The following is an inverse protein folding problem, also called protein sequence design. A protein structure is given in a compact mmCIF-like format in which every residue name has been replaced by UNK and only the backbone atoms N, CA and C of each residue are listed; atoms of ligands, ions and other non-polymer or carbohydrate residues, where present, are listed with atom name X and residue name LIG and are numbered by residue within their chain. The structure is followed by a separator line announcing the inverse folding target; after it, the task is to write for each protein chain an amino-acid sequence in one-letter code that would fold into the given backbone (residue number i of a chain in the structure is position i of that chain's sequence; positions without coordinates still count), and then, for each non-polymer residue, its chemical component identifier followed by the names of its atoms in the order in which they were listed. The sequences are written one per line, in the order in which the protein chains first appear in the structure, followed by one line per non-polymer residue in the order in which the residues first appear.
data_IF_213839385798
#
_entry.id   IF_213839385798
#
_cell.length_a   1.000
_cell.length_b   1.000
_cell.length_c   1.000
_cell.angle_alpha   90.00
_cell.angle_beta   90.00
_cell.angle_gamma   90.00
#
_symmetry.space_group_name_H-M   'P 1'
#
loop_
_entity.id
_entity.type
_entity.pdbx_description
1 polymer ?
#
# COMPACT_ATOMS: atom_id res chain seq x y z
N UNK A 1 -9.18 31.25 4.98
CA UNK A 1 -9.32 30.45 6.30
C UNK A 1 -8.91 29.72 7.49
N UNK A 2 -8.81 30.14 8.92
CA UNK A 2 -7.89 29.22 9.63
C UNK A 2 -7.23 28.01 9.47
N UNK A 3 -6.45 27.46 9.39
CA UNK A 3 -6.00 26.47 9.74
C UNK A 3 -5.26 25.85 10.53
N UNK A 4 -5.63 24.55 11.43
CA UNK A 4 -4.80 24.53 12.43
C UNK A 4 -3.88 23.41 12.23
N UNK A 5 -2.38 23.38 12.75
CA UNK A 5 -1.21 22.87 12.82
C UNK A 5 -1.50 21.80 14.17
N UNK A 6 -1.30 20.57 14.07
CA UNK A 6 -0.85 19.74 15.44
C UNK A 6 0.60 19.23 15.23
N UNK A 7 1.35 19.67 15.20
CA UNK A 7 2.77 19.44 15.48
C UNK A 7 3.54 18.30 16.61
N UNK A 8 3.13 16.74 16.18
CA UNK A 8 3.67 16.14 17.25
C UNK A 8 4.95 15.39 18.01
N UNK A 9 5.75 16.01 16.50
CA UNK A 9 6.81 15.04 16.87
C UNK A 9 6.73 14.05 16.54
N UNK A 10 7.65 13.31 17.26
CA UNK A 10 8.05 11.79 17.45
C UNK A 10 7.02 11.27 18.49
N UNK A 11 5.72 10.40 17.94
CA UNK A 11 5.09 9.75 19.66
C UNK A 11 4.77 8.26 19.38
N UNK A 12 4.29 8.17 20.21
CA UNK A 12 3.62 6.07 19.81
C UNK A 12 3.35 5.67 18.78
N UNK A 13 3.53 4.78 18.33
CA UNK A 13 2.88 3.82 17.15
C UNK A 13 1.19 4.04 17.50
N UNK A 14 0.64 4.15 18.70
CA UNK A 14 -0.81 3.93 18.78
C UNK A 14 -1.39 5.91 18.86
N UNK A 15 -0.90 6.27 19.83
CA UNK A 15 -0.66 7.70 19.17
C UNK A 15 -1.26 8.11 18.27
N UNK A 16 0.20 8.09 17.10
CA UNK A 16 0.35 8.66 15.45
C UNK A 16 -1.04 8.14 14.91
N UNK A 17 -1.49 7.18 15.56
CA UNK A 17 -2.87 6.71 14.35
C UNK A 17 -4.15 6.93 15.26
N UNK A 18 -4.39 7.03 16.63
CA UNK A 18 -5.97 7.05 17.21
C UNK A 18 -5.60 9.15 17.19
N UNK A 19 -4.82 9.45 16.77
CA UNK A 19 -4.99 11.35 17.68
C UNK A 19 -5.93 11.71 16.11
N UNK A 20 -5.45 11.70 14.89
CA UNK A 20 -6.19 11.32 13.58
C UNK A 20 -7.80 11.47 13.63
N UNK A 21 -8.39 10.15 14.11
CA UNK A 21 -9.15 10.05 14.32
C UNK A 21 -10.15 10.99 15.24
N UNK A 22 -9.71 10.42 16.74
CA UNK A 22 -10.21 11.33 17.78
C UNK A 22 -10.52 13.07 17.08
N UNK A 23 -9.34 13.77 16.38
CA UNK A 23 -9.96 14.85 15.79
C UNK A 23 -10.75 15.08 14.64
N UNK A 24 -10.66 13.71 14.36
CA UNK A 24 -12.02 13.65 13.17
C UNK A 24 -13.14 13.49 13.82
N UNK A 25 -13.22 12.62 14.78
CA UNK A 25 -14.86 12.75 15.68
C UNK A 25 -14.96 13.94 15.99
N UNK A 26 -14.24 14.99 16.65
CA UNK A 26 -14.18 16.13 17.31
C UNK A 26 -14.48 17.21 16.09
N UNK A 27 -14.99 17.19 14.97
CA UNK A 27 -14.96 17.91 13.92
C UNK A 27 -16.16 18.56 13.38
N UNK A 28 -16.53 19.22 13.70
CA UNK A 28 -18.12 19.46 13.34
C UNK A 28 -17.77 20.65 11.99
N UNK A 29 -18.86 20.83 11.19
CA UNK A 29 -18.81 21.99 10.22
C UNK A 29 -18.51 23.49 10.44
N UNK A 30 -18.42 24.16 12.11
CA UNK A 30 -17.73 25.12 12.37
C UNK A 30 -16.70 24.88 12.65
N UNK A 31 -15.65 23.74 12.90
CA UNK A 31 -14.36 23.74 13.36
C UNK A 31 -13.52 24.23 11.96
N UNK A 32 -12.33 24.61 12.58
CA UNK A 32 -11.14 24.73 11.25
C UNK A 32 -10.80 23.19 10.84
N UNK A 33 -9.87 23.66 9.03
CA UNK A 33 -9.08 22.51 8.92
C UNK A 33 -8.32 22.22 10.59
N UNK A 34 -7.74 21.01 9.84
CA UNK A 34 -6.84 20.69 10.86
C UNK A 34 -5.77 19.67 9.95
N UNK A 35 -4.17 19.90 9.76
CA UNK A 35 -3.07 19.47 9.61
C UNK A 35 -2.60 18.10 10.81
N UNK A 36 -2.00 17.62 11.14
CA UNK A 36 -1.07 16.64 12.02
C UNK A 36 -0.10 16.53 10.96
N UNK A 37 1.13 16.74 11.69
CA UNK A 37 2.65 16.48 11.01
C UNK A 37 2.97 15.19 12.46
N UNK A 38 3.11 14.41 12.04
CA UNK A 38 3.76 13.38 13.25
C UNK A 38 4.62 12.23 12.74
N UNK A 39 5.84 11.26 13.51
CA UNK A 39 6.01 10.35 13.22
C UNK A 39 5.81 9.20 14.43
N UNK A 40 6.18 7.94 13.99
CA UNK A 40 5.96 7.12 14.94
C UNK A 40 7.63 7.07 15.46
N UNK A 41 7.84 6.57 16.80
CA UNK A 41 9.03 6.08 17.49
C UNK A 41 8.97 4.59 17.11
N UNK A 42 8.07 3.65 17.07
CA UNK A 42 7.92 2.89 17.46
C UNK A 42 7.59 1.78 15.91
N UNK A 43 7.71 0.59 15.60
CA UNK A 43 7.72 -0.01 14.15
C UNK A 43 6.69 -1.01 14.57
N UNK A 44 5.44 -0.73 13.37
CA UNK A 44 4.02 -1.50 13.88
C UNK A 44 3.09 -2.16 12.47
N UNK A 45 2.48 -2.71 12.49
CA UNK A 45 1.61 -2.91 10.99
C UNK A 45 0.52 -2.41 11.59
N UNK A 46 0.04 -1.78 10.72
CA UNK A 46 -1.69 -1.31 10.37
C UNK A 46 -2.34 -1.98 8.98
N UNK A 47 -3.66 -2.33 9.47
CA UNK A 47 -4.33 -3.01 8.42
C UNK A 47 -5.39 -2.13 8.17
N UNK A 48 -6.07 -2.06 6.49
CA UNK A 48 -7.11 -1.10 6.39
C UNK A 48 -8.15 -1.69 7.18
N UNK A 49 -9.08 -0.76 6.89
CA UNK A 49 -10.36 -1.12 7.73
C UNK A 49 -11.34 -1.71 7.39
N UNK A 50 -11.16 -2.36 6.26
CA UNK A 50 -12.19 -3.66 5.32
C UNK A 50 -11.57 -4.64 5.27
N UNK A 51 -10.22 -4.54 5.89
CA UNK A 51 -9.31 -5.94 5.26
C UNK A 51 -9.44 -7.21 6.82
N UNK A 52 -9.14 -8.32 6.51
CA UNK A 52 -9.22 -9.39 7.53
C UNK A 52 -7.78 -9.15 8.00
N UNK A 53 -7.18 -9.08 9.20
CA UNK A 53 -6.03 -9.17 9.42
C UNK A 53 -5.11 -10.53 9.54
N UNK A 54 -5.86 -11.99 9.68
CA UNK A 54 -5.46 -13.14 9.53
C UNK A 54 -5.56 -13.11 8.01
N UNK A 55 -6.00 -12.58 7.04
CA UNK A 55 -5.91 -12.79 5.81
C UNK A 55 -4.46 -12.20 5.31
N UNK A 56 -4.23 -10.88 5.82
CA UNK A 56 -3.20 -10.10 5.03
C UNK A 56 -1.77 -10.13 6.16
N UNK A 57 -1.83 -10.73 7.17
CA UNK A 57 -0.95 -10.51 8.11
C UNK A 57 -0.47 -11.82 8.88
N UNK A 58 0.48 -12.17 8.98
CA UNK A 58 1.57 -13.44 9.84
C UNK A 58 1.23 -12.73 11.15
N UNK A 59 0.01 -13.05 11.84
CA UNK A 59 -0.07 -12.47 13.32
C UNK A 59 0.71 -12.97 13.85
N UNK A 60 0.80 -14.27 13.65
CA UNK A 60 2.07 -15.45 14.88
C UNK A 60 3.48 -15.08 15.02
N UNK A 61 3.70 -14.89 13.91
CA UNK A 61 5.37 -14.16 13.52
C UNK A 61 5.36 -12.66 13.82
N UNK A 62 4.31 -11.93 13.73
CA UNK A 62 4.04 -10.11 14.54
C UNK A 62 3.98 -10.65 16.15
N UNK A 63 3.19 -11.74 16.64
CA UNK A 63 3.01 -11.66 18.09
C UNK A 63 4.96 -12.39 18.85
N UNK A 64 5.26 -13.12 18.17
CA UNK A 64 6.66 -13.37 18.74
C UNK A 64 7.48 -12.83 18.82
N UNK A 65 7.85 -11.70 17.40
CA UNK A 65 8.24 -10.76 17.46
C UNK A 65 7.56 -9.51 17.93
N UNK A 66 6.87 -9.37 19.19
CA UNK A 66 5.91 -8.08 19.66
C UNK A 66 5.81 -7.13 18.45
N UNK A 67 5.86 -7.42 17.60
CA UNK A 67 5.63 -6.04 16.63
C UNK A 67 3.96 -5.73 16.99
N UNK A 68 3.60 -4.71 17.26
CA UNK A 68 2.48 -4.23 17.25
C UNK A 68 1.60 -4.31 15.81
N UNK A 69 0.44 -4.77 15.86
CA UNK A 69 -0.68 -4.67 14.90
C UNK A 69 -1.96 -3.59 15.52
N UNK A 70 -1.93 -2.77 14.34
CA UNK A 70 -3.38 -2.17 14.72
C UNK A 70 -4.48 -2.25 13.54
N UNK A 71 -5.74 -2.25 13.61
CA UNK A 71 -7.14 -1.55 12.64
C UNK A 71 -6.66 -0.04 12.26
N UNK A 72 -6.83 0.47 11.16
CA UNK A 72 -7.52 2.07 11.19
C UNK A 72 -8.97 2.04 10.47
N UNK A 73 -9.39 3.20 11.03
CA UNK A 73 -10.58 3.45 10.22
C UNK A 73 -10.38 4.31 8.51
N UNK A 74 -9.35 3.98 8.05
CA UNK A 74 -8.48 4.64 6.71
C UNK A 74 -8.95 3.52 6.17
N UNK A 75 -9.28 3.59 4.83
CA UNK A 75 -8.92 3.07 3.51
C UNK A 75 -7.46 2.28 3.27
N UNK A 76 -7.20 1.49 2.03
CA UNK A 76 -5.85 0.98 2.19
C UNK A 76 -5.53 -0.18 2.02
N UNK A 77 -4.61 -0.83 1.43
CA UNK A 77 -3.58 -2.25 2.23
C UNK A 77 -3.20 -2.08 3.53
N UNK A 78 -2.80 -3.42 3.87
CA UNK A 78 -1.84 -3.60 5.04
C UNK A 78 -0.45 -3.00 5.04
N UNK A 79 0.14 -2.30 5.41
CA UNK A 79 1.72 -1.77 5.43
C UNK A 79 2.32 -2.04 6.97
N UNK A 80 3.38 -2.31 6.88
CA UNK A 80 4.67 -1.87 8.14
C UNK A 80 5.07 -0.28 7.67
N UNK A 81 4.53 0.27 9.27
CA UNK A 81 5.00 1.78 9.34
C UNK A 81 6.24 1.73 10.41
N UNK A 82 7.17 2.92 10.21
CA UNK A 82 8.18 2.72 11.38
C UNK A 82 8.55 4.02 11.58
N UNK A 83 9.94 4.42 12.04
CA UNK A 83 10.16 6.20 12.65
C UNK A 83 10.78 6.68 11.11
N UNK A 84 10.86 5.77 10.33
CA UNK A 84 11.23 6.18 8.85
C UNK A 84 10.78 7.07 7.78
N UNK A 85 9.47 7.24 8.46
CA UNK A 85 8.20 8.03 7.54
C UNK A 85 7.54 8.92 8.98
N UNK A 86 7.73 10.49 7.91
CA UNK A 86 6.72 11.42 8.22
C UNK A 86 5.41 11.69 7.97
N UNK A 87 4.53 11.37 9.16
CA UNK A 87 2.76 11.82 8.10
C UNK A 87 2.39 12.97 8.28
N UNK A 88 1.44 13.41 7.07
CA UNK A 88 0.36 14.15 7.57
C UNK A 88 -0.57 13.81 7.30
N UNK A 89 -1.58 14.91 8.20
CA UNK A 89 -2.65 14.00 8.40
C UNK A 89 -3.49 15.32 8.51
N UNK A 90 -4.62 15.00 6.89
CA UNK A 90 -5.71 16.10 7.09
C UNK A 90 -6.87 16.02 6.97
N UNK A 91 -7.52 16.71 8.24
CA UNK A 91 -8.96 16.75 8.20
C UNK A 91 -9.36 17.81 8.85
N UNK A 92 -11.07 17.66 7.43
CA UNK A 92 -11.26 19.06 6.82
C UNK A 92 -13.01 18.52 7.49
N UNK A 93 -13.55 19.46 7.89
CA UNK A 93 -15.38 19.50 8.37
C UNK A 93 -15.51 19.13 6.41
N UNK A 94 -16.79 18.12 6.37
CA UNK A 94 -17.24 17.54 4.72
C UNK A 94 -17.44 18.48 4.04
N UNK A 95 -18.16 19.39 4.59
CA UNK A 95 -18.34 20.77 3.16
C UNK A 95 -17.66 21.39 2.85
N UNK A 96 -16.47 21.45 3.22
CA UNK A 96 -15.13 22.24 3.59
C UNK A 96 -14.16 21.42 2.32
N UNK A 97 -14.41 20.19 2.35
CA UNK A 97 -13.71 19.14 1.59
C UNK A 97 -14.18 18.79 0.36
N UNK A 98 -13.24 18.45 -0.69
CA UNK A 98 -13.89 17.33 -1.95
C UNK A 98 -14.81 16.16 -1.76
N UNK A 99 -16.09 16.10 -2.48
CA UNK A 99 -17.21 15.30 -2.24
C UNK A 99 -15.94 13.81 -2.68
N UNK A 100 -15.31 14.12 -3.64
CA UNK A 100 -15.16 13.13 -4.63
C UNK A 100 -13.52 12.61 -3.89
N UNK A 101 -13.29 11.26 -3.99
CA UNK A 101 -12.32 10.96 -3.19
C UNK A 101 -10.74 11.24 -3.66
N UNK A 102 -10.98 10.85 -5.02
CA UNK A 102 -9.83 11.41 -6.24
C UNK A 102 -9.36 12.95 -6.34
N UNK A 103 -10.67 13.39 -6.14
CA UNK A 103 -10.20 15.19 -6.11
C UNK A 103 -9.57 14.93 -4.32
N UNK A 104 -9.92 14.45 -3.46
CA UNK A 104 -9.13 14.77 -2.15
C UNK A 104 -7.88 14.29 -1.79
N UNK A 105 -7.59 13.29 -2.92
CA UNK A 105 -5.87 12.92 -3.23
C UNK A 105 -5.25 13.59 -4.01
N UNK A 106 -6.13 14.23 -5.01
CA UNK A 106 -5.16 15.39 -6.43
C UNK A 106 -4.86 16.62 -5.34
N UNK A 107 -5.72 17.36 -4.12
CA UNK A 107 -5.73 18.50 -3.55
C UNK A 107 -4.49 17.84 -2.47
N UNK A 108 -4.58 17.23 -1.93
CA UNK A 108 -3.91 16.90 -0.44
C UNK A 108 -2.58 16.73 -0.51
N UNK A 109 -2.31 15.40 -1.69
CA UNK A 109 -1.28 14.94 -2.22
C UNK A 109 0.01 16.37 -2.55
N UNK A 110 -0.58 17.24 -3.01
CA UNK A 110 0.60 18.27 -3.74
C UNK A 110 1.44 19.09 -3.08
N UNK A 111 1.06 19.08 -1.59
CA UNK A 111 2.61 19.15 -0.62
C UNK A 111 3.67 18.60 -0.43
N UNK A 112 3.02 17.20 -0.51
CA UNK A 112 4.03 15.84 -0.44
C UNK A 112 5.09 16.32 -1.64
N UNK A 113 3.85 16.13 -2.94
CA UNK A 113 4.76 16.68 -4.30
C UNK A 113 5.89 17.47 -4.52
N UNK A 114 5.39 18.66 -3.98
CA UNK A 114 5.59 19.71 -3.83
C UNK A 114 7.44 20.16 -3.03
N UNK A 115 7.22 19.27 -1.78
CA UNK A 115 8.22 18.73 -0.61
C UNK A 115 9.30 18.29 -1.28
N UNK A 116 9.13 17.43 -2.10
CA UNK A 116 9.93 15.99 -2.66
C UNK A 116 10.39 16.84 -3.94
N UNK A 117 9.77 17.67 -4.21
CA UNK A 117 10.67 18.60 -5.22
C UNK A 117 11.67 19.71 -5.32
N UNK A 118 11.38 19.89 -4.16
CA UNK A 118 12.36 21.27 -3.32
C UNK A 118 13.21 20.54 -2.74
N UNK A 119 13.31 19.36 -2.45
CA UNK A 119 14.29 18.52 -2.18
C UNK A 119 15.09 17.80 -2.87
N UNK A 120 14.76 17.91 -4.30
CA UNK A 120 15.65 17.50 -5.59
C UNK A 120 15.30 16.58 -6.29
N UNK A 121 13.84 15.80 -5.80
CA UNK A 121 13.42 14.47 -6.18
C UNK A 121 12.37 15.20 -7.34
N UNK A 122 12.47 14.67 -8.26
CA UNK A 122 11.15 14.88 -9.66
C UNK A 122 9.94 13.60 -9.28
N UNK A 123 9.36 14.24 -8.29
CA UNK A 123 8.02 13.28 -7.68
C UNK A 123 6.84 14.00 -8.80
N UNK A 124 5.90 12.84 -8.86
CA UNK A 124 4.65 13.86 -9.48
C UNK A 124 3.22 12.54 -9.00
N UNK A 125 2.26 13.40 -9.26
CA UNK A 125 1.18 12.73 -8.74
C UNK A 125 1.00 12.01 -9.59
N UNK A 126 0.17 10.59 -9.97
CA UNK A 126 0.15 9.83 -10.49
C UNK A 126 -1.36 9.04 -9.91
N UNK A 127 -2.42 9.49 -10.31
CA UNK A 127 -4.25 9.49 -10.05
C UNK A 127 -4.06 7.48 -9.78
N UNK A 128 -4.56 7.17 -8.92
CA UNK A 128 -5.77 7.72 -7.95
C UNK A 128 -5.32 8.58 -6.71
N UNK A 129 -3.99 7.72 -6.05
CA UNK A 129 -3.37 8.42 -4.98
C UNK A 129 -1.85 7.89 -4.82
N UNK A 130 -1.32 7.76 -6.07
CA UNK A 130 -0.14 7.68 -5.62
C UNK A 130 1.06 8.47 -5.40
N UNK A 131 1.85 8.98 -5.15
CA UNK A 131 3.40 9.48 -5.94
C UNK A 131 4.04 8.83 -6.10
N UNK A 132 4.77 9.47 -7.03
CA UNK A 132 6.17 8.40 -8.01
C UNK A 132 7.27 9.31 -8.75
N UNK A 133 8.45 9.07 -8.86
CA UNK A 133 9.33 9.17 -8.90
C UNK A 133 9.91 7.75 -10.01
N UNK A 134 10.19 8.07 -11.36
CA UNK A 134 10.73 7.33 -12.22
C UNK A 134 9.48 6.21 -12.54
N UNK A 135 8.67 6.62 -12.55
CA UNK A 135 7.42 5.15 -11.91
C UNK A 135 7.21 4.39 -10.72
N UNK A 136 8.05 4.70 -9.52
CA UNK A 136 8.11 3.98 -8.21
C UNK A 136 7.60 4.96 -7.84
N UNK A 137 6.64 4.19 -6.72
CA UNK A 137 6.05 5.19 -5.65
C UNK A 137 6.98 5.44 -4.66
N UNK A 138 6.64 6.23 -3.60
CA UNK A 138 7.29 7.31 -2.84
C UNK A 138 6.56 7.36 -1.38
N UNK A 139 5.03 7.29 -1.22
CA UNK A 139 4.32 7.93 -0.38
C UNK A 139 3.25 6.83 -0.48
N UNK A 140 3.26 6.56 0.99
CA UNK A 140 2.14 5.95 1.37
C UNK A 140 0.53 6.52 1.44
N UNK A 141 -0.86 6.24 1.34
CA UNK A 141 -1.83 7.69 1.48
C UNK A 141 -3.12 6.44 2.02
N UNK A 142 -3.71 7.00 2.52
CA UNK A 142 -5.23 6.33 2.85
C UNK A 142 -6.20 7.55 2.43
N UNK A 143 -7.19 7.32 2.52
CA UNK A 143 -8.46 8.55 3.17
C UNK A 143 -10.37 7.79 3.43
N UNK A 144 -10.30 8.43 4.20
CA UNK A 144 -11.85 8.13 4.56
C UNK A 144 -12.48 9.05 4.66
N UNK A 145 -13.82 9.02 5.36
CA UNK A 145 -14.74 9.89 6.15
C UNK A 145 -15.37 9.16 7.24
N UNK A 146 -14.54 9.76 8.49
CA UNK A 146 -14.66 9.71 9.72
C UNK A 146 -15.62 11.11 10.45
N UNK A 147 -17.15 10.42 11.27
CA UNK A 147 -17.75 11.38 11.56
C UNK A 147 -18.38 12.41 10.53
N UNK A 148 -18.32 14.01 10.80
CA UNK A 148 -18.64 14.93 9.99
C UNK A 148 -17.12 15.04 8.98
N UNK A 149 -16.10 14.75 9.65
CA UNK A 149 -14.69 15.05 8.51
C UNK A 149 -14.30 14.26 7.20
N UNK A 150 -14.00 14.65 6.51
CA UNK A 150 -12.90 14.47 5.73
C UNK A 150 -11.80 13.93 5.64
N UNK A 151 -11.09 13.06 5.73
CA UNK A 151 -9.61 12.34 5.94
C UNK A 151 -8.73 12.20 4.99
N UNK A 152 -7.68 12.50 4.67
CA UNK A 152 -6.34 11.96 3.86
C UNK A 152 -5.35 12.07 4.42
N UNK A 153 -4.76 10.82 4.60
CA UNK A 153 -3.55 10.08 5.50
C UNK A 153 -2.47 10.33 4.63
N UNK A 154 -1.28 10.93 4.95
CA UNK A 154 -0.22 10.26 3.53
C UNK A 154 1.00 10.34 4.19
N UNK A 155 2.49 9.61 3.06
CA UNK A 155 3.50 9.91 4.18
C UNK A 155 4.83 10.79 3.26
N UNK A 156 5.40 11.08 4.01
CA UNK A 156 7.45 11.10 3.43
C UNK A 156 7.97 10.28 3.84
N UNK A 157 8.42 9.05 2.54
CA UNK A 157 9.18 8.43 3.30
C UNK A 157 10.94 8.48 2.91
N UNK A 158 11.42 8.23 4.35
CA UNK A 158 12.89 8.75 4.52
C UNK A 158 13.42 7.60 4.17
N UNK A 159 13.02 6.41 4.32
CA UNK A 159 13.26 5.09 4.62
C UNK A 159 12.26 4.36 4.26
N UNK A 160 12.38 2.73 3.91
CA UNK A 160 11.34 1.50 4.14
C UNK A 160 11.94 0.47 4.43
N UNK A 161 11.37 -0.14 5.00
CA UNK A 161 12.31 -1.58 5.37
C UNK A 161 11.10 -2.89 4.38
N UNK A 162 12.10 -2.51 3.30
CA UNK A 162 11.09 -4.01 2.55
C UNK A 162 10.93 -5.29 2.77
N UNK A 163 12.04 -5.91 3.55
CA UNK A 163 12.01 -6.93 4.00
C UNK A 163 11.39 -7.37 5.36
N UNK A 164 11.26 -6.15 6.16
CA UNK A 164 9.94 -6.76 7.03
C UNK A 164 8.63 -6.37 6.48
N UNK A 165 8.37 -5.54 5.79
CA UNK A 165 6.95 -5.56 5.16
C UNK A 165 7.10 -6.79 4.46
N UNK A 166 7.87 -7.37 3.69
CA UNK A 166 7.26 -8.71 3.14
C UNK A 166 7.37 -9.62 4.45
N UNK A 167 8.09 -9.85 5.14
CA UNK A 167 8.03 -10.71 6.47
C UNK A 167 6.19 -10.63 6.97
N UNK A 168 5.70 -9.92 7.52
CA UNK A 168 4.77 -9.60 7.88
C UNK A 168 3.39 -10.29 7.22
N UNK A 169 4.12 -9.71 6.02
CA UNK A 169 2.76 -10.28 4.77
C UNK A 169 2.67 -12.15 5.32
N UNK A 170 1.15 -12.19 5.24
CA UNK A 170 0.27 -13.35 5.21
C UNK A 170 0.58 -13.62 3.80
N UNK A 171 1.22 -14.86 3.20
CA UNK A 171 1.81 -15.12 1.71
C UNK A 171 1.36 -16.46 1.70
N UNK A 172 1.28 -17.20 0.71
CA UNK A 172 0.57 -18.71 0.66
C UNK A 172 1.92 -19.63 0.21
N UNK A 173 3.21 -18.62 -0.51
CA UNK A 173 4.09 -19.49 -0.29
C UNK A 173 5.95 -18.55 -0.45
N UNK A 174 6.46 -19.02 0.20
CA UNK A 174 7.93 -18.58 0.52
C UNK A 174 8.33 -17.73 -0.84
N UNK A 175 7.94 -18.53 -2.25
CA UNK A 175 8.65 -18.08 -3.09
C UNK A 175 7.60 -16.78 -3.70
N UNK A 176 6.63 -16.42 -3.18
CA UNK A 176 5.76 -15.35 -3.16
C UNK A 176 6.16 -14.33 -2.57
N UNK A 177 6.52 -14.64 -1.42
CA UNK A 177 7.02 -13.90 -0.28
C UNK A 177 8.33 -13.14 -1.19
N UNK A 178 9.30 -13.84 -1.73
CA UNK A 178 10.41 -13.29 -2.41
C UNK A 178 9.99 -12.58 -3.48
N UNK A 179 8.88 -12.95 -4.15
CA UNK A 179 8.37 -11.88 -5.11
C UNK A 179 8.12 -10.96 -4.73
N UNK A 180 6.89 -10.44 -3.72
CA UNK A 180 6.03 -9.34 -2.88
C UNK A 180 7.53 -9.10 -2.67
N UNK A 181 8.99 -9.11 -2.21
CA UNK A 181 10.02 -8.14 -1.77
C UNK A 181 10.32 -7.44 -3.22
N UNK A 182 10.99 -8.47 -4.13
CA UNK A 182 10.99 -8.00 -5.17
C UNK A 182 10.86 -6.97 -5.99
N UNK A 183 9.06 -6.78 -5.87
CA UNK A 183 7.81 -6.12 -6.48
C UNK A 183 7.95 -4.80 -5.83
N UNK A 184 8.47 -4.88 -4.70
CA UNK A 184 8.15 -3.84 -3.76
C UNK A 184 9.54 -3.30 -3.69
N UNK A 185 10.86 -3.52 -4.15
CA UNK A 185 12.39 -3.04 -4.13
C UNK A 185 12.32 -2.54 -5.68
N UNK A 186 12.17 -3.29 -6.94
CA UNK A 186 11.49 -2.46 -8.26
C UNK A 186 10.97 -1.15 -8.37
N UNK A 187 9.35 -1.51 -7.55
CA UNK A 187 8.36 -0.19 -7.90
C UNK A 187 8.20 0.85 -6.28
N UNK A 188 9.07 0.44 -5.38
CA UNK A 188 8.82 1.79 -4.40
C UNK A 188 10.01 2.51 -4.39
N UNK A 189 10.33 3.63 -4.13
CA UNK A 189 11.57 4.02 -3.60
C UNK A 189 11.09 5.05 -2.38
N UNK A 190 12.10 6.06 -2.26
CA UNK A 190 12.80 6.68 -0.83
C UNK A 190 14.00 8.12 -1.00
N UNK A 191 13.36 8.47 0.16
CA UNK A 191 14.48 9.69 -0.19
C UNK A 191 15.62 9.30 0.11
N UNK A 192 16.54 8.28 1.13
CA UNK A 192 17.60 7.74 0.89
C UNK A 192 17.50 6.94 -0.11
N UNK A 193 17.40 6.29 -1.48
CA UNK A 193 16.82 5.60 -2.37
C UNK A 193 16.99 7.07 -3.97
N UNK A 194 16.46 8.15 -3.69
CA UNK A 194 16.55 8.93 -4.65
C UNK A 194 17.92 9.93 -4.31
N UNK A 195 18.09 10.43 -2.88
CA UNK A 195 19.32 11.47 -2.80
C UNK A 195 20.48 10.98 -2.10
N UNK A 196 20.42 9.66 -1.98
CA UNK A 196 21.79 8.98 -1.11
C UNK A 196 21.88 9.25 0.31
N UNK A 197 22.31 11.06 0.15
CA UNK A 197 22.23 11.64 1.50
C UNK A 197 20.75 11.80 2.11
N UNK A 198 20.45 11.62 3.28
CA UNK A 198 19.06 11.65 3.60
C UNK A 198 19.20 13.05 4.45
N UNK A 199 17.99 14.25 4.32
CA UNK A 199 18.02 15.49 5.03
C UNK A 199 17.28 15.49 6.28
N UNK A 200 17.57 15.85 7.51
CA UNK A 200 17.52 16.24 8.56
C UNK A 200 15.47 16.49 8.44
N UNK A 201 14.80 15.51 9.45
CA UNK A 201 13.55 15.85 9.37
C UNK A 201 12.76 16.91 9.48
N UNK A 202 13.63 17.80 10.45
CA UNK A 202 13.14 19.04 10.66
C UNK A 202 12.85 19.96 9.53
N UNK A 203 13.83 20.23 8.69
CA UNK A 203 13.78 20.30 7.33
C UNK A 203 12.84 20.28 6.53
N UNK A 204 12.46 19.15 5.88
CA UNK A 204 11.48 18.24 5.44
C UNK A 204 10.10 18.81 5.89
N UNK A 205 10.03 18.50 7.24
CA UNK A 205 8.64 19.35 8.04
C UNK A 205 8.70 20.24 7.84
N UNK A 206 9.29 21.27 7.87
CA UNK A 206 9.08 22.93 7.31
C UNK A 206 8.68 22.91 5.93
N UNK A 207 9.80 22.40 5.12
CA UNK A 207 9.24 22.26 4.12
C UNK A 207 7.77 22.06 3.98
N UNK A 208 7.17 20.71 4.32
CA UNK A 208 5.87 20.62 3.83
C UNK A 208 4.94 21.44 4.40
N UNK A 209 5.17 21.97 5.97
CA UNK A 209 4.37 22.48 6.43
C UNK A 209 3.80 23.86 5.23
N UNK A 210 5.31 24.79 4.80
CA UNK A 210 5.32 26.04 3.76
C UNK A 210 3.77 25.25 2.90
N UNK A 211 4.77 24.37 2.54
CA UNK A 211 4.05 23.41 0.85
C UNK A 211 2.48 23.44 1.14
N UNK A 212 1.67 23.15 2.18
CA UNK A 212 0.60 23.02 2.64
C UNK A 212 0.19 24.82 3.24
N UNK A 213 0.92 25.71 3.55
CA UNK A 213 0.34 26.53 3.84
C UNK A 213 0.03 27.74 2.31
N UNK A 214 1.10 27.00 1.42
CA UNK A 214 0.82 27.90 -0.03
C UNK A 214 -0.05 26.83 -0.75
N UNK A 215 -0.56 25.87 -0.78
CA UNK A 215 -1.84 25.05 -0.77
C UNK A 215 -2.98 25.65 -0.74
N UNK A 216 -3.07 26.13 0.41
CA UNK A 216 -4.21 26.45 1.23
C UNK A 216 -4.44 28.00 1.03
N UNK A 217 -3.52 28.58 0.77
CA UNK A 217 -3.74 30.23 0.48
C UNK A 217 -3.44 30.77 1.85
N UNK A 218 -2.86 30.39 3.50
CA UNK A 218 -3.45 30.72 4.41
C UNK A 218 -1.94 30.41 4.95
N UNK A 219 -1.43 30.71 6.16
CA UNK A 219 -0.64 30.75 7.39
C UNK A 219 -1.63 29.30 7.87
N UNK A 220 -0.88 28.38 9.05
CA UNK A 220 -1.19 27.61 10.01
C UNK A 220 -0.75 27.72 11.03
N UNK A 221 -1.91 27.91 11.53
CA UNK A 221 -1.60 28.34 13.24
C UNK A 221 -0.96 26.67 13.89
N UNK A 222 -0.17 27.28 14.87
CA UNK A 222 0.01 25.79 15.92
C UNK A 222 -0.71 26.14 17.20
N UNK A 223 -1.64 25.04 17.13
CA UNK A 223 -2.50 24.90 18.67
C UNK A 223 -2.06 23.63 19.40
N UNK A 224 -2.44 22.74 20.61
CA UNK A 224 -2.53 21.75 20.96
C UNK A 224 -4.22 21.25 21.04
N UNK A 225 -3.88 19.70 21.57
CA UNK A 225 -5.44 19.37 21.48
C UNK A 225 -6.48 19.67 22.25
N UNK A 226 -7.30 20.33 22.01
CA UNK A 226 -8.80 20.14 23.57
C UNK A 226 -8.75 19.35 24.16
N UNK A 227 -9.63 19.25 25.35
CA UNK A 227 -9.48 19.05 26.41
C UNK A 227 -10.67 17.93 25.73
N UNK A 228 -11.63 17.78 25.00
CA UNK A 228 -12.77 17.18 23.99
C UNK A 228 -12.01 16.19 23.86
N UNK A 229 -10.55 16.91 22.31
CA UNK A 229 -9.98 15.88 21.79
C UNK A 229 -8.96 14.55 22.69
N UNK A 230 -8.69 14.83 24.02
CA UNK A 230 -7.82 14.26 24.54
C UNK A 230 -8.67 12.99 25.46
N UNK A 231 -9.64 13.45 25.61
CA UNK A 231 -11.39 12.29 25.48
C UNK A 231 -11.52 11.22 24.69
N UNK A 232 -11.46 11.78 23.52
CA UNK A 232 -11.59 10.99 22.54
C UNK A 232 -10.55 9.95 21.73
N UNK A 233 -9.53 10.72 22.16
CA UNK A 233 -7.91 9.67 21.86
C UNK A 233 -7.89 8.79 23.08
N UNK A 234 -8.14 9.06 24.18
CA UNK A 234 -8.73 7.61 25.02
C UNK A 234 -9.38 7.08 24.56
N UNK A 235 -10.20 7.03 24.16
CA UNK A 235 -11.59 6.07 23.51
C UNK A 235 -11.05 5.60 22.03
N UNK A 236 -10.30 6.06 21.19
CA UNK A 236 -9.81 5.63 20.18
C UNK A 236 -8.72 4.71 21.11
N UNK A 237 -7.56 5.02 21.66
CA UNK A 237 -6.77 4.04 22.26
C UNK A 237 -7.19 2.55 22.62
N UNK A 238 -8.32 2.69 23.79
CA UNK A 238 -9.00 1.61 23.85
C UNK A 238 -9.76 0.77 22.94
N UNK A 239 -10.27 1.44 21.86
CA UNK A 239 -10.89 0.71 20.57
C UNK A 239 -9.36 0.09 19.69
N UNK A 240 -8.80 0.77 19.91
CA UNK A 240 -7.75 0.01 18.56
C UNK A 240 -6.28 -0.81 19.17
N UNK A 241 -6.54 -0.66 20.44
CA UNK A 241 -6.09 -2.07 21.44
C UNK A 241 -7.19 -3.04 21.50
N UNK A 242 -8.11 -2.65 21.35
CA UNK A 242 -9.06 -4.37 21.53
C UNK A 242 -9.01 -5.16 20.74
N UNK A 243 -8.94 -6.33 20.89
CA UNK A 243 -8.79 -7.58 20.53
C UNK A 243 -10.07 -7.48 19.30
N UNK A 244 -11.50 -6.83 19.66
CA UNK A 244 -12.98 -7.44 18.55
C UNK A 244 -12.79 -6.32 17.70
N UNK A 245 -11.95 -5.03 17.84
CA UNK A 245 -11.45 -4.44 16.96
C UNK A 245 -10.71 -4.83 15.52
N UNK A 246 -9.49 -5.03 16.36
CA UNK A 246 -8.17 -5.71 15.23
C UNK A 246 -8.86 -7.30 14.82
N UNK A 247 -9.44 -7.26 14.90
CA UNK A 247 -10.05 -8.90 14.76
C UNK A 247 -11.49 -9.02 13.43
N UNK A 248 -11.65 -7.81 14.21
CA UNK A 248 -13.12 -7.58 12.76
C UNK A 248 -13.50 -8.24 11.67
N UNK A 249 -14.25 -8.70 11.55
CA UNK A 249 -14.21 -9.93 10.06
C UNK A 249 -14.27 -8.23 8.72
N UNK A 250 -13.41 -8.42 7.92
CA UNK A 250 -12.81 -8.16 6.75
C UNK A 250 -13.50 -8.06 5.65
N UNK A 251 -13.93 -7.51 4.79
CA UNK A 251 -14.02 -8.57 3.00
C UNK A 251 -13.11 -9.68 2.90
N UNK A 252 -13.13 -10.80 2.31
CA UNK A 252 -12.31 -11.84 1.29
C UNK A 252 -11.64 -10.86 0.75
N UNK A 253 -9.86 -11.35 1.51
CA UNK A 253 -9.20 -10.60 0.26
C UNK A 253 -9.14 -10.71 -1.33
N UNK A 254 -8.67 -10.16 -2.47
CA UNK A 254 -8.53 -10.69 -3.18
C UNK A 254 -7.45 -11.35 -3.49
N UNK A 255 -6.78 -12.65 -4.35
CA UNK A 255 -5.33 -13.12 -4.33
C UNK A 255 -4.73 -12.70 -4.86
N UNK A 256 -4.94 -11.02 -5.27
CA UNK A 256 -3.88 -10.06 -5.01
C UNK A 256 -3.46 -9.35 -4.30
N UNK A 257 -2.02 -8.91 -3.95
CA UNK A 257 -1.64 -8.20 -3.54
C UNK A 257 -0.53 -7.29 -3.94
N UNK A 258 -1.38 -5.80 -3.76
CA UNK A 258 -1.23 -4.43 -4.50
C UNK A 258 0.26 -4.18 -3.67
N UNK A 259 0.93 -3.52 -4.62
CA UNK A 259 2.36 -3.28 -4.52
C UNK A 259 2.35 -1.57 -4.51
N UNK A 260 1.51 -1.30 -6.20
CA UNK A 260 1.23 0.17 -6.34
C UNK A 260 -0.03 0.68 -6.77
N UNK A 261 -0.42 1.50 -7.23
CA UNK A 261 -1.96 1.21 -8.31
C UNK A 261 -1.67 0.82 -9.54
N UNK A 262 -0.91 0.42 -9.99
CA UNK A 262 -0.85 0.00 -11.48
C UNK A 262 0.19 -1.39 -11.28
N UNK A 263 0.55 -1.91 -10.32
CA UNK A 263 1.54 -3.19 -9.93
C UNK A 263 0.65 -4.09 -9.14
N UNK A 264 0.28 -5.27 -9.05
CA UNK A 264 -0.30 -5.96 -8.11
C UNK A 264 0.58 -7.89 -8.39
N UNK A 265 0.44 -8.39 -7.42
CA UNK A 265 1.19 -9.59 -7.92
C UNK A 265 0.31 -10.69 -7.16
N UNK A 266 0.29 -12.17 -8.09
CA UNK A 266 -1.04 -13.11 -7.44
C UNK A 266 -0.23 -14.26 -7.44
N UNK A 267 -0.10 -15.58 -6.47
CA UNK A 267 0.05 -16.76 -7.05
C UNK A 267 -1.68 -17.79 -6.78
N UNK A 268 -1.41 -18.66 -7.55
CA UNK A 268 -2.75 -19.43 -7.80
C UNK A 268 -2.03 -20.79 -8.23
N UNK A 269 -3.03 -21.64 -7.87
CA UNK A 269 -2.57 -23.06 -8.38
C UNK A 269 -3.68 -23.72 -8.84
N UNK A 270 -3.55 -24.96 -9.71
CA UNK A 270 -4.34 -25.63 -10.82
C UNK A 270 -3.96 -26.75 -10.58
N UNK A 271 -5.21 -27.87 -10.30
CA UNK A 271 -4.71 -29.48 -10.82
C UNK A 271 -5.25 -29.69 -12.06
N UNK A 272 -4.89 -30.57 -12.62
CA UNK A 272 -5.27 -31.26 -14.09
C UNK A 272 -4.53 -32.76 -13.89
N UNK A 273 -4.87 -33.64 -14.76
CA UNK A 273 -4.80 -34.70 -15.04
C UNK A 273 -3.04 -35.28 -15.04
N UNK A 274 -2.90 -34.20 -15.57
CA UNK A 274 -0.96 -34.33 -15.55
C UNK A 274 -0.34 -33.90 -14.51
N UNK A 275 -0.44 -33.51 -13.25
CA UNK A 275 -0.15 -32.76 -12.02
C UNK A 275 -0.95 -31.50 -11.68
N UNK A 276 -0.14 -30.79 -10.54
CA UNK A 276 -0.59 -29.31 -9.91
C UNK A 276 0.42 -28.28 -10.74
N UNK A 277 -0.61 -27.46 -11.31
CA UNK A 277 0.66 -25.78 -11.92
C UNK A 277 0.07 -25.01 -11.10
N UNK A 278 1.62 -24.31 -10.60
CA UNK A 278 1.94 -23.33 -9.79
C UNK A 278 2.18 -21.96 -10.77
N UNK A 279 1.20 -20.66 -10.45
CA UNK A 279 1.62 -19.91 -10.95
C UNK A 279 1.73 -18.56 -10.17
N UNK A 280 2.90 -17.91 -10.28
CA UNK A 280 3.40 -16.65 -9.43
C UNK A 280 3.42 -15.48 -10.74
N UNK A 281 2.35 -14.65 -10.44
CA UNK A 281 1.98 -13.76 -11.59
C UNK A 281 2.39 -11.75 -10.79
N UNK A 282 3.27 -10.99 -11.74
CA UNK A 282 3.27 -9.87 -11.58
C UNK A 282 2.34 -9.24 -12.50
N UNK A 283 1.47 -8.14 -12.31
CA UNK A 283 1.07 -7.55 -13.37
C UNK A 283 1.67 -6.13 -12.98
N UNK A 284 1.48 -5.54 -14.32
CA UNK A 284 1.86 -3.89 -14.50
C UNK A 284 0.87 -3.31 -15.56
N UNK A 285 0.00 -2.32 -15.66
CA UNK A 285 -1.47 -1.63 -15.99
C UNK A 285 -2.45 -2.51 -16.76
N UNK A 286 -2.24 -3.98 -15.76
CA UNK A 286 -2.89 -5.43 -16.49
C UNK A 286 -2.08 -6.07 -17.78
N UNK A 287 -0.72 -5.55 -18.08
CA UNK A 287 0.07 -6.25 -18.74
C UNK A 287 1.00 -7.67 -17.79
N UNK A 288 1.39 -9.06 -18.19
CA UNK A 288 2.67 -9.62 -17.43
C UNK A 288 3.66 -9.20 -17.18
N UNK A 289 4.02 -8.64 -16.05
CA UNK A 289 5.37 -8.03 -16.19
C UNK A 289 6.56 -8.76 -15.81
N UNK A 290 6.40 -9.70 -15.09
CA UNK A 290 6.89 -11.37 -14.77
C UNK A 290 5.84 -12.41 -14.20
N UNK A 291 6.13 -13.19 -15.10
CA UNK A 291 5.08 -14.84 -14.76
C UNK A 291 6.42 -16.23 -14.52
N UNK A 292 6.60 -16.39 -13.45
CA UNK A 292 6.75 -17.94 -12.89
C UNK A 292 5.98 -19.13 -12.75
N UNK A 293 6.15 -20.25 -13.68
CA UNK A 293 5.13 -21.43 -13.46
C UNK A 293 5.95 -22.33 -13.23
N UNK A 294 5.69 -23.27 -12.27
CA UNK A 294 6.26 -24.03 -11.50
C UNK A 294 5.04 -25.27 -10.74
N UNK A 295 5.42 -26.66 -10.88
CA UNK A 295 4.86 -27.64 -10.61
C UNK A 295 5.09 -28.77 -10.78
N UNK A 296 4.00 -30.26 -10.25
CA UNK A 296 4.96 -31.40 -10.49
C UNK A 296 4.76 -31.96 -11.21
N UNK A 297 4.19 -31.33 -12.47
CA UNK A 297 3.79 -31.67 -13.96
C UNK A 297 5.15 -32.24 -15.08
N UNK A 298 4.96 -32.69 -15.89
CA UNK A 298 5.86 -33.08 -17.26
C UNK A 298 5.91 -31.89 -17.94
N UNK A 299 6.66 -31.26 -18.58
CA UNK A 299 6.94 -30.49 -19.54
C UNK A 299 8.31 -30.56 -20.12
N UNK A 300 8.36 -31.17 -21.48
CA UNK A 300 9.37 -31.45 -22.02
C UNK A 300 9.44 -30.50 -23.35
N UNK A 301 10.50 -30.02 -23.89
CA UNK A 301 11.06 -30.03 -23.20
C UNK A 301 11.05 -29.04 -22.22
N UNK A 302 12.33 -29.20 -20.54
CA UNK A 302 12.49 -28.99 -19.88
C UNK A 302 12.50 -27.58 -19.72
N UNK A 303 13.42 -27.31 -20.63
CA UNK A 303 14.22 -25.66 -20.70
C UNK A 303 12.93 -24.68 -21.00
N UNK A 304 11.74 -25.17 -22.37
CA UNK A 304 11.00 -24.54 -22.74
C UNK A 304 10.30 -24.01 -22.33
N UNK A 305 10.13 -24.33 -20.98
CA UNK A 305 9.43 -23.47 -19.43
C UNK A 305 9.74 -22.32 -19.32
N UNK A 306 10.56 -21.88 -19.75
CA UNK A 306 11.05 -20.26 -19.42
C UNK A 306 10.93 -20.01 -20.62
N UNK A 307 10.98 -20.56 -22.00
CA UNK A 307 10.95 -19.74 -22.95
C UNK A 307 8.78 -19.93 -23.18
N UNK A 308 8.04 -20.35 -22.61
CA UNK A 308 6.80 -19.93 -22.44
C UNK A 308 6.70 -18.52 -21.47
N UNK A 309 6.96 -18.87 -20.37
CA UNK A 309 7.26 -17.05 -19.27
C UNK A 309 7.58 -16.28 -19.92
N UNK A 310 8.87 -16.19 -21.33
CA UNK A 310 9.37 -14.93 -21.36
C UNK A 310 8.26 -14.75 -23.08
N UNK A 311 7.76 -15.83 -23.49
CA UNK A 311 6.93 -15.23 -24.62
C UNK A 311 5.17 -15.07 -24.32
N UNK A 312 4.86 -15.06 -22.68
CA UNK A 312 3.69 -14.48 -22.02
C UNK A 312 3.82 -13.12 -21.53
N UNK A 313 5.12 -13.02 -20.98
CA UNK A 313 5.64 -11.31 -20.63
C UNK A 313 5.66 -10.39 -21.49
N UNK A 314 4.95 -9.59 -21.40
CA UNK A 314 4.54 -8.10 -21.92
C UNK A 314 3.15 -8.58 -22.77
N UNK A 315 2.32 -9.55 -22.45
CA UNK A 315 0.93 -9.81 -22.95
C UNK A 315 -0.19 -8.82 -21.98
N UNK A 316 -1.11 -8.66 -22.40
CA UNK A 316 -2.20 -8.46 -21.71
C UNK A 316 -2.81 -9.53 -21.02
N UNK A 317 -3.05 -9.73 -19.65
CA UNK A 317 -3.64 -10.77 -18.69
C UNK A 317 -5.24 -11.04 -19.49
N UNK A 318 -5.29 -11.61 -20.63
CA UNK A 318 -6.76 -11.98 -21.32
C UNK A 318 -6.79 -13.33 -21.77
N UNK A 319 -7.59 -14.06 -21.75
CA UNK A 319 -7.65 -15.80 -21.87
C UNK A 319 -7.79 -15.89 -23.24
N UNK A 320 -8.23 -15.21 -24.16
CA UNK A 320 -8.54 -15.50 -25.70
C UNK A 320 -6.94 -15.82 -26.48
N UNK A 321 -5.90 -14.73 -25.84
CA UNK A 321 -4.86 -14.02 -26.50
C UNK A 321 -3.96 -14.77 -25.59
N UNK A 322 -3.87 -15.42 -24.46
CA UNK A 322 -3.12 -15.96 -24.07
C UNK A 322 -3.06 -17.31 -24.61
N UNK A 323 -4.37 -18.35 -24.65
CA UNK A 323 -4.49 -19.36 -25.05
C UNK A 323 -3.88 -19.46 -26.56
N UNK A 324 -4.29 -18.61 -27.56
CA UNK A 324 -3.74 -18.61 -28.89
C UNK A 324 -2.64 -18.30 -28.69
N UNK A 325 -1.64 -18.12 -27.68
CA UNK A 325 -0.09 -17.63 -27.93
C UNK A 325 0.45 -18.70 -26.89
N UNK A 326 0.03 -19.67 -26.05
CA UNK A 326 0.28 -20.89 -25.31
C UNK A 326 0.38 -22.14 -26.51
N UNK A 327 -1.38 -21.97 -27.16
CA UNK A 327 -1.05 -23.25 -28.31
C UNK A 327 -0.40 -22.83 -28.94
N UNK A 328 0.41 -22.26 -29.74
CA UNK A 328 0.93 -21.75 -30.95
C UNK A 328 3.04 -22.35 -30.22
N UNK A 329 3.13 -21.56 -29.34
CA UNK A 329 3.86 -22.50 -28.21
C UNK A 329 4.13 -23.84 -28.12
N UNK A 330 3.02 -24.91 -27.78
CA UNK A 330 2.88 -25.83 -27.83
C UNK A 330 3.80 -26.55 -28.93
N UNK A 331 2.73 -25.99 -30.36
CA UNK A 331 3.13 -26.51 -31.44
C UNK A 331 4.37 -25.94 -32.37
N UNK A 332 4.55 -24.83 -32.05
CA UNK A 332 6.07 -24.44 -32.55
C UNK A 332 7.66 -25.36 -32.05
N UNK A 333 6.81 -25.94 -30.36
CA UNK A 333 7.86 -26.13 -30.11
C UNK A 333 7.84 -27.44 -29.43
N UNK A 334 7.02 -28.55 -30.22
CA UNK A 334 6.47 -29.11 -29.76
C UNK A 334 6.88 -29.81 -28.61
N UNK A 335 5.86 -29.33 -27.59
CA UNK A 335 6.09 -29.68 -26.41
C UNK A 335 5.13 -30.95 -25.97
N UNK A 336 5.45 -31.64 -24.87
CA UNK A 336 5.29 -32.51 -24.38
C UNK A 336 4.70 -32.47 -23.00
N UNK A 337 3.49 -32.07 -22.71
CA UNK A 337 3.37 -32.38 -21.20
C UNK A 337 2.27 -32.90 -20.78
N UNK A 338 1.98 -34.72 -20.94
CA UNK A 338 1.14 -35.32 -20.26
C UNK A 338 0.06 -34.87 -19.09
N UNK A 339 -1.10 -34.44 -19.74
CA UNK A 339 -2.19 -34.51 -18.73
C UNK A 339 -2.41 -33.01 -18.41
N UNK A 340 -1.90 -32.16 -18.93
CA UNK A 340 -1.53 -30.56 -18.84
C UNK A 340 -1.75 -30.19 -20.55
N UNK A 341 -2.91 -29.87 -21.06
CA UNK A 341 -2.84 -28.96 -21.96
C UNK A 341 -2.67 -27.40 -21.85
N UNK A 342 -2.35 -26.25 -23.04
CA UNK A 342 -2.58 -25.43 -23.35
C UNK A 342 -3.45 -24.57 -22.05
N UNK A 343 -5.22 -25.26 -22.41
CA UNK A 343 -5.96 -24.64 -21.55
C UNK A 343 -5.89 -24.51 -20.04
N UNK A 344 -5.64 -25.31 -19.57
CA UNK A 344 -4.98 -25.72 -18.65
C UNK A 344 -4.21 -24.83 -17.70
N UNK A 345 -2.62 -24.47 -18.74
CA UNK A 345 -2.34 -23.25 -18.62
C UNK A 345 -2.17 -21.92 -17.91
N UNK A 346 -3.41 -21.90 -19.34
CA UNK A 346 -4.24 -20.71 -19.04
C UNK A 346 -5.15 -20.78 -17.76
N UNK A 347 -5.63 -21.55 -17.75
CA UNK A 347 -6.56 -21.68 -16.58
C UNK A 347 -5.84 -20.98 -15.31
N UNK A 348 -4.71 -21.97 -14.76
CA UNK A 348 -3.63 -21.37 -13.87
C UNK A 348 -3.49 -20.31 -13.86
N UNK A 349 -3.09 -19.46 -15.20
CA UNK A 349 -2.36 -17.96 -15.16
C UNK A 349 -3.60 -16.89 -14.73
N UNK A 350 -5.08 -17.35 -15.18
CA UNK A 350 -6.10 -16.83 -15.08
C UNK A 350 -6.44 -16.41 -13.49
N UNK A 351 -5.57 -17.65 -12.58
CA UNK A 351 -6.20 -17.97 -10.92
C UNK A 351 -7.48 -18.32 -10.60
N UNK A 352 -8.17 -19.12 -11.64
CA UNK A 352 -9.23 -19.40 -11.67
C UNK A 352 -9.08 -20.97 -11.39
N UNK A 353 -9.66 -21.35 -9.98
CA UNK A 353 -10.22 -22.90 -9.31
C UNK A 353 -10.64 -23.64 -10.42
#
# INVERSE_FOLDING_TARGET
MKVRLLDLNCTSYLHSQTIYHAVAYCTTKASPGTIIIVRSRDPYVSVGYHQSLEEEIDVRDCDERRIPMIRREVGGGAVFLDKDQLFFQCIFPRERAPLRVDHLYKLFLQPAVKTYRRLGVDASYVPVNDIQVNEKKICGTGAARIGDASVVVGNIMFDFNYGEMARVLRVPSHEFREKALESMELYLTTLRRELGNLPEHEDVKNILVNEFEDMLGTKLYRDELTSEEHKAVARMDEKFTSPDWLFEKGRPSDNWVKITTSVKIMESSCQSEGGTIRIILRLKDDIIDDLSISGDFLFQPRDDLKGLEDRLTGQPLREDRLLRKVESFYKTRTIQSPGIGPGDMVRAIMGRK
#
